data_IF_701637451495
#
_entry.id   IF_701637451495
#
_cell.length_a   1.000
_cell.length_b   1.000
_cell.length_c   1.000
_cell.angle_alpha   90.00
_cell.angle_beta   90.00
_cell.angle_gamma   90.00
#
_symmetry.space_group_name_H-M   'P 1'
#
loop_
_entity.id
_entity.type
_entity.pdbx_description
1 polymer ?
#
# COMPACT_ATOMS: atom_id res chain seq x y z
N UNK A 1 15.52 15.18 -14.01
CA UNK A 1 16.52 16.05 -14.35
C UNK A 1 16.38 16.86 -16.32
N UNK A 2 16.26 15.81 -17.11
CA UNK A 2 16.10 15.83 -18.52
C UNK A 2 14.75 17.08 -19.20
N UNK A 3 13.50 17.43 -17.92
CA UNK A 3 12.28 18.25 -18.04
C UNK A 3 13.29 19.60 -17.01
N UNK A 4 13.77 19.92 -16.28
CA UNK A 4 14.71 21.10 -16.21
C UNK A 4 15.69 21.48 -17.46
N UNK A 5 16.64 20.62 -18.15
CA UNK A 5 17.02 20.87 -19.11
C UNK A 5 16.43 21.62 -20.19
N UNK A 6 15.03 21.57 -20.67
CA UNK A 6 14.03 21.93 -21.20
C UNK A 6 13.00 22.62 -20.86
N UNK A 7 13.41 23.47 -19.97
CA UNK A 7 12.58 24.30 -19.18
C UNK A 7 11.62 23.95 -18.47
N UNK A 8 11.09 22.82 -18.36
CA UNK A 8 10.01 22.13 -17.66
C UNK A 8 10.13 22.03 -16.33
N UNK A 9 8.65 22.03 -15.55
CA UNK A 9 8.29 21.77 -14.51
C UNK A 9 8.03 20.32 -14.38
N UNK A 10 8.55 19.62 -12.99
CA UNK A 10 8.80 18.69 -13.36
C UNK A 10 8.12 18.16 -11.82
N UNK A 11 7.57 17.09 -11.39
CA UNK A 11 6.83 16.72 -9.85
C UNK A 11 6.94 15.53 -10.02
N UNK A 12 7.18 14.63 -9.06
CA UNK A 12 7.00 12.89 -8.69
C UNK A 12 5.73 13.12 -7.57
N UNK A 13 4.42 12.49 -8.38
CA UNK A 13 3.20 12.62 -7.12
C UNK A 13 2.29 11.76 -6.93
N UNK A 14 2.99 10.44 -6.59
CA UNK A 14 2.41 9.06 -6.02
C UNK A 14 1.01 9.46 -5.35
N UNK A 15 0.59 8.33 -4.93
CA UNK A 15 -0.82 8.29 -4.65
C UNK A 15 -1.26 7.41 -3.48
N UNK A 16 -2.08 7.29 -2.61
CA UNK A 16 -2.44 6.60 -1.86
C UNK A 16 -3.82 6.84 -1.61
N UNK A 17 -4.93 5.80 -1.68
CA UNK A 17 -6.56 5.87 -1.16
C UNK A 17 -6.99 4.48 -2.74
N UNK A 18 -6.18 4.21 -3.36
CA UNK A 18 -7.11 3.43 -4.17
C UNK A 18 -8.16 3.49 -5.00
N UNK A 19 -8.96 2.62 -5.76
CA UNK A 19 -9.96 3.02 -6.97
C UNK A 19 -10.61 4.20 -6.12
N UNK A 20 -11.22 3.69 -5.07
CA UNK A 20 -12.32 4.23 -4.18
C UNK A 20 -11.73 5.92 -4.20
N UNK A 21 -10.35 6.08 -3.36
CA UNK A 21 -9.88 7.50 -3.23
C UNK A 21 -10.28 8.20 -4.54
N UNK A 22 -9.91 7.66 -5.37
CA UNK A 22 -9.69 8.26 -7.13
C UNK A 22 -10.63 9.25 -7.25
N UNK A 23 -11.96 7.94 -7.09
CA UNK A 23 -13.46 8.03 -7.68
C UNK A 23 -14.08 9.33 -6.51
N UNK A 24 -13.67 9.44 -5.54
CA UNK A 24 -14.29 9.87 -4.80
C UNK A 24 -13.43 11.58 -4.24
N UNK A 25 -12.55 11.65 -4.66
CA UNK A 25 -11.29 12.71 -4.72
C UNK A 25 -11.00 12.85 -3.37
N UNK A 26 -11.00 11.77 -2.38
CA UNK A 26 -9.95 11.24 -1.42
C UNK A 26 -8.52 10.81 -1.24
N UNK A 27 -8.24 11.14 -1.89
CA UNK A 27 -6.57 10.79 -2.35
C UNK A 27 -5.69 11.33 -1.74
N UNK A 28 -4.34 10.61 -1.16
CA UNK A 28 -3.53 10.76 -0.15
C UNK A 28 -2.41 11.41 -1.19
N UNK A 29 -1.62 12.24 -1.47
CA UNK A 29 -1.18 12.74 -2.26
C UNK A 29 0.47 12.81 -2.20
N UNK A 30 1.58 12.35 -2.43
CA UNK A 30 2.80 12.96 -2.10
C UNK A 30 3.54 13.57 -3.30
N UNK A 31 3.67 14.44 -2.95
CA UNK A 31 4.91 15.41 -3.77
C UNK A 31 5.43 15.80 -3.65
N UNK A 32 6.80 15.64 -4.86
CA UNK A 32 8.16 15.59 -4.80
C UNK A 32 8.44 16.78 -6.14
N UNK A 33 8.94 17.64 -5.47
CA UNK A 33 9.76 18.83 -6.10
C UNK A 33 9.98 20.15 -5.76
N UNK A 34 9.66 21.12 -6.75
CA UNK A 34 10.31 22.65 -6.35
C UNK A 34 9.02 22.88 -5.11
N UNK A 35 9.10 23.44 -4.75
CA UNK A 35 7.79 23.92 -3.60
C UNK A 35 7.10 25.23 -4.03
N UNK A 36 7.62 26.11 -4.83
CA UNK A 36 7.03 27.14 -5.74
C UNK A 36 5.93 26.62 -6.57
N UNK A 37 6.41 25.37 -7.43
CA UNK A 37 5.63 24.58 -8.36
C UNK A 37 4.69 23.67 -7.70
N UNK A 38 4.90 22.99 -6.44
CA UNK A 38 3.70 22.59 -5.91
C UNK A 38 2.87 23.26 -5.56
N UNK A 39 3.46 24.92 -5.14
CA UNK A 39 2.12 25.82 -4.30
C UNK A 39 1.30 26.24 -5.54
N UNK A 40 1.66 26.14 -6.40
CA UNK A 40 1.11 26.42 -8.19
C UNK A 40 0.13 25.32 -8.70
N UNK A 41 0.79 23.78 -8.72
CA UNK A 41 -0.23 22.96 -8.80
C UNK A 41 -1.01 22.49 -7.83
N UNK A 42 -1.30 22.84 -6.50
CA UNK A 42 -1.83 22.92 -5.08
C UNK A 42 -3.64 22.81 -5.60
N UNK A 43 -4.09 23.51 -6.11
CA UNK A 43 -5.59 23.54 -6.51
C UNK A 43 -6.03 22.59 -7.68
N UNK A 44 -4.96 21.85 -8.21
CA UNK A 44 -5.54 21.01 -9.29
C UNK A 44 -5.06 19.15 -8.37
N UNK A 45 -3.95 19.33 -7.29
CA UNK A 45 -4.37 18.42 -6.31
C UNK A 45 -5.38 18.22 -5.60
N UNK A 46 -6.12 19.29 -4.94
CA UNK A 46 -7.31 19.36 -4.38
C UNK A 46 -8.56 19.23 -4.81
N UNK A 47 -8.22 18.95 -6.03
CA UNK A 47 -9.58 18.34 -7.14
C UNK A 47 -9.40 16.59 -6.73
N UNK A 48 -8.66 16.03 -6.68
CA UNK A 48 -8.54 14.75 -6.59
C UNK A 48 -7.86 14.21 -5.03
N UNK A 49 -7.51 14.85 -4.25
CA UNK A 49 -7.45 14.28 -2.62
C UNK A 49 -7.79 15.30 -2.02
N UNK A 50 -7.74 14.71 -0.64
CA UNK A 50 -7.94 15.63 0.88
C UNK A 50 -6.52 16.12 1.51
N UNK A 51 -5.63 14.84 1.41
CA UNK A 51 -4.48 14.66 2.44
C UNK A 51 -3.51 14.88 1.07
N UNK A 52 -2.67 15.91 1.59
CA UNK A 52 -1.84 16.65 -0.16
C UNK A 52 -0.47 16.92 0.45
N UNK A 53 0.79 16.50 0.43
CA UNK A 53 1.62 16.46 1.20
C UNK A 53 3.10 16.72 0.51
N UNK A 54 3.65 18.35 0.51
CA UNK A 54 4.95 18.38 -0.01
C UNK A 54 6.36 17.81 0.41
N UNK A 55 6.64 16.61 -0.18
CA UNK A 55 7.22 15.63 0.43
C UNK A 55 9.05 16.29 0.25
N UNK A 56 9.48 17.61 -0.13
CA UNK A 56 10.45 17.91 -0.46
C UNK A 56 11.27 17.82 -1.94
N UNK A 57 12.25 17.43 -1.90
CA UNK A 57 12.53 17.41 -3.85
C UNK A 57 12.18 16.46 -4.34
N UNK A 58 12.19 16.20 -5.64
CA UNK A 58 12.02 15.60 -6.84
C UNK A 58 12.62 13.95 -6.07
N UNK A 59 11.63 13.09 -6.43
CA UNK A 59 11.81 11.95 -5.87
C UNK A 59 11.15 11.91 -4.72
N UNK A 60 11.18 12.35 -3.72
CA UNK A 60 10.15 12.30 -2.74
C UNK A 60 9.35 11.53 -2.15
N UNK A 61 8.41 12.30 -3.08
CA UNK A 61 6.72 11.63 -3.31
C UNK A 61 6.93 10.25 -3.62
N UNK A 62 7.98 9.62 -4.34
CA UNK A 62 8.24 8.17 -4.78
C UNK A 62 8.81 7.42 -3.82
N UNK A 63 9.79 8.27 -2.57
CA UNK A 63 10.36 7.33 -1.53
C UNK A 63 9.49 7.34 -0.33
N UNK A 64 8.43 8.29 -1.07
CA UNK A 64 7.19 8.12 0.63
C UNK A 64 6.08 7.02 0.28
N UNK A 65 6.15 6.69 -1.16
CA UNK A 65 5.33 6.06 -1.68
C UNK A 65 6.07 4.49 -1.34
N UNK A 66 7.35 4.37 -1.75
CA UNK A 66 7.93 2.92 -1.59
C UNK A 66 7.86 2.84 0.49
N UNK A 67 8.27 3.96 1.46
CA UNK A 67 7.84 3.60 2.33
C UNK A 67 6.43 3.16 3.03
N UNK A 68 5.48 3.74 2.37
CA UNK A 68 4.05 3.53 2.23
C UNK A 68 3.32 1.90 1.95
N UNK A 69 3.85 1.63 0.98
CA UNK A 69 3.84 0.25 0.65
C UNK A 69 5.12 -0.61 1.49
N UNK A 70 5.89 -0.47 1.81
CA UNK A 70 6.83 -1.39 3.17
C UNK A 70 5.55 -1.27 4.26
N UNK A 71 4.74 -0.26 4.53
CA UNK A 71 3.87 -0.21 6.04
C UNK A 71 2.82 -1.64 5.61
N UNK A 72 2.03 -1.23 3.94
CA UNK A 72 1.01 -1.63 4.03
C UNK A 72 1.46 -3.39 3.53
N UNK A 73 2.64 -3.98 3.16
CA UNK A 73 3.03 -4.86 2.98
C UNK A 73 3.02 -5.84 4.46
N UNK A 74 3.85 -5.27 5.45
CA UNK A 74 3.74 -5.34 6.95
C UNK A 74 2.45 -5.67 7.85
N UNK A 75 1.27 -5.03 7.70
CA UNK A 75 0.00 -4.67 7.69
C UNK A 75 -0.99 -5.97 7.31
N UNK A 76 -0.60 -6.10 6.10
CA UNK A 76 -1.75 -7.08 5.43
C UNK A 76 -0.89 -8.59 5.37
N UNK A 77 0.41 -8.73 5.76
CA UNK A 77 0.83 -10.23 6.30
C UNK A 77 0.52 -9.98 7.82
N UNK A 78 -0.21 -9.01 8.71
CA UNK A 78 -0.26 -9.07 10.00
C UNK A 78 -1.73 -9.73 10.40
N UNK A 79 -2.35 -8.72 9.34
CA UNK A 79 -3.71 -9.26 9.94
C UNK A 79 -4.54 -10.35 9.14
N UNK A 80 -3.32 -10.98 8.17
CA UNK A 80 -3.88 -12.64 7.42
C UNK A 80 -3.44 -13.24 8.34
N UNK A 81 -2.18 -13.26 9.36
CA UNK A 81 -1.85 -14.05 10.36
C UNK A 81 -2.82 -14.02 11.21
N UNK A 82 -3.39 -12.82 11.57
CA UNK A 82 -4.25 -13.07 12.75
C UNK A 82 -5.16 -13.44 12.74
N UNK A 83 -5.66 -13.60 11.53
CA UNK A 83 -7.25 -14.52 11.09
C UNK A 83 -6.85 -15.49 11.37
N UNK A 84 -6.18 -16.08 10.91
CA UNK A 84 -5.24 -17.69 10.20
C UNK A 84 -5.34 -18.10 11.93
N UNK A 85 -4.56 -17.77 12.77
CA UNK A 85 -4.37 -17.70 14.47
C UNK A 85 -5.87 -18.07 14.81
N UNK A 86 -6.62 -16.83 14.73
CA UNK A 86 -7.93 -16.50 15.25
C UNK A 86 -9.11 -17.85 15.15
N UNK A 87 -9.03 -18.39 14.05
CA UNK A 87 -9.55 -19.35 13.42
C UNK A 87 -9.15 -21.00 14.17
N UNK A 88 -8.19 -20.66 13.73
CA UNK A 88 -7.17 -22.40 14.87
C UNK A 88 -7.41 -22.20 16.05
N UNK A 89 -7.26 -21.08 16.62
CA UNK A 89 -7.58 -21.13 18.22
C UNK A 89 -9.01 -20.86 18.58
N UNK A 90 -9.84 -21.17 17.55
CA UNK A 90 -11.27 -21.30 17.77
C UNK A 90 -12.32 -20.11 18.25
N UNK A 91 -11.52 -18.67 18.08
CA UNK A 91 -11.90 -17.39 18.36
C UNK A 91 -13.03 -17.37 17.28
N UNK A 92 -13.75 -16.28 17.75
CA UNK A 92 -15.01 -15.96 16.47
C UNK A 92 -13.97 -14.58 15.91
N UNK A 93 -13.70 -14.71 15.04
CA UNK A 93 -13.29 -13.45 14.01
C UNK A 93 -13.59 -12.47 14.18
N UNK A 94 -14.59 -11.97 13.89
CA UNK A 94 -15.38 -10.47 14.31
C UNK A 94 -14.97 -10.09 14.89
N UNK A 95 -15.41 -10.90 16.25
CA UNK A 95 -15.06 -10.06 17.41
C UNK A 95 -13.77 -10.30 18.12
N UNK A 96 -12.84 -10.92 17.97
CA UNK A 96 -11.54 -10.74 17.85
C UNK A 96 -10.91 -9.07 16.79
N UNK A 97 -11.50 -9.20 15.54
CA UNK A 97 -11.24 -8.03 14.62
C UNK A 97 -11.97 -6.38 15.47
N UNK A 98 -13.03 -6.52 16.33
CA UNK A 98 -13.50 -5.57 16.92
C UNK A 98 -12.23 -5.23 18.15
N UNK A 99 -12.37 -6.29 18.88
CA UNK A 99 -11.27 -6.15 20.16
C UNK A 99 -10.34 -5.79 19.79
N UNK A 100 -9.40 -6.01 19.01
CA UNK A 100 -8.10 -5.67 18.28
C UNK A 100 -8.15 -4.20 17.70
N UNK A 101 -8.93 -4.20 17.11
CA UNK A 101 -9.27 -2.74 16.23
C UNK A 101 -9.10 -1.56 16.75
N UNK A 102 -9.64 -1.42 17.87
CA UNK A 102 -9.12 -0.11 18.01
C UNK A 102 -8.29 0.03 19.13
N UNK A 103 -7.13 -0.82 19.17
CA UNK A 103 -5.97 -1.09 19.81
C UNK A 103 -4.67 -0.36 18.75
N UNK A 104 -3.71 -0.92 19.27
CA UNK A 104 -1.98 -1.05 19.12
C UNK A 104 -2.42 -1.69 17.53
N UNK A 105 -3.22 -3.06 17.45
CA UNK A 105 -3.34 -3.38 16.23
C UNK A 105 -4.09 -2.74 15.14
N UNK A 106 -4.39 -1.77 15.19
CA UNK A 106 -5.40 -0.75 14.35
C UNK A 106 -4.69 -0.39 13.25
N UNK A 107 -5.17 -0.70 12.09
CA UNK A 107 -4.71 0.05 11.14
C UNK A 107 -5.74 -0.30 9.37
N UNK A 108 -5.67 0.84 8.80
CA UNK A 108 -6.70 0.71 8.07
C UNK A 108 -6.94 -0.34 6.91
N UNK A 109 -5.65 -1.19 6.73
CA UNK A 109 -5.62 -2.80 6.50
C UNK A 109 -6.86 -3.67 7.13
N UNK A 110 -6.01 -3.85 8.55
CA UNK A 110 -7.18 -4.45 9.66
C UNK A 110 -8.70 -3.63 9.31
N UNK A 111 -9.46 -2.73 9.93
CA UNK A 111 -10.50 -2.43 9.19
C UNK A 111 -10.80 -2.59 8.27
N UNK A 112 -10.31 -2.57 7.04
CA UNK A 112 -10.99 -2.82 5.29
C UNK A 112 -11.08 -3.51 5.06
N UNK A 113 -9.60 -4.24 4.85
CA UNK A 113 -9.41 -5.74 4.25
C UNK A 113 -9.78 -6.83 4.83
N UNK A 114 -9.31 -7.14 6.45
CA UNK A 114 -10.14 -8.20 6.90
C UNK A 114 -11.38 -8.34 7.25
N UNK A 115 -12.30 -7.80 7.16
CA UNK A 115 -13.77 -7.91 7.35
C UNK A 115 -14.19 -8.66 5.38
N UNK A 116 -13.66 -8.28 4.78
CA UNK A 116 -13.72 -8.67 3.25
C UNK A 116 -12.83 -10.15 3.03
N UNK A 117 -12.28 -10.76 3.65
CA UNK A 117 -11.20 -12.29 3.84
C UNK A 117 -12.79 -12.78 4.38
N UNK A 118 -13.19 -12.25 5.53
CA UNK A 118 -14.10 -12.92 6.26
C UNK A 118 -15.60 -13.36 5.22
N UNK A 119 -15.54 -12.58 4.25
CA UNK A 119 -16.70 -12.56 3.58
C UNK A 119 -16.53 -13.34 2.28
N UNK A 120 -15.32 -13.66 2.49
CA UNK A 120 -14.60 -14.47 0.97
C UNK A 120 -14.61 -13.45 -0.04
N UNK A 121 -14.47 -12.18 -0.07
CA UNK A 121 -14.48 -11.28 -1.15
C UNK A 121 -12.74 -10.68 -1.30
N UNK A 122 -12.60 -11.72 -2.41
CA UNK A 122 -11.10 -11.11 -2.72
C UNK A 122 -10.87 -10.21 -4.07
N UNK A 123 -12.14 -9.63 -4.34
CA UNK A 123 -12.12 -8.62 -5.40
C UNK A 123 -11.05 -7.27 -5.59
N UNK A 124 -10.23 -7.31 -6.83
CA UNK A 124 -9.17 -6.20 -6.23
C UNK A 124 -9.49 -4.66 -5.69
N UNK A 125 -9.69 -4.13 -4.71
CA UNK A 125 -8.83 -2.43 -4.85
C UNK A 125 -7.93 -2.21 -5.47
N UNK A 126 -6.99 -3.15 -5.08
CA UNK A 126 -5.73 -2.92 -5.49
C UNK A 126 -4.99 -4.55 -5.97
N UNK A 127 -4.60 -4.74 -7.38
CA UNK A 127 -4.34 -6.28 -7.42
C UNK A 127 -2.80 -6.31 -7.13
N UNK A 128 -3.00 -8.21 -6.50
CA UNK A 128 -1.86 -8.60 -6.33
C UNK A 128 -0.35 -8.10 -7.25
N UNK A 129 -0.46 -8.32 -8.56
CA UNK A 129 0.32 -7.69 -9.69
C UNK A 129 0.88 -6.65 -9.57
N UNK A 130 0.06 -5.44 -8.95
CA UNK A 130 0.84 -4.57 -8.60
C UNK A 130 1.39 -4.00 -7.64
N UNK A 131 0.94 -4.84 -6.47
CA UNK A 131 1.35 -4.57 -5.29
C UNK A 131 3.26 -5.31 -5.20
N UNK A 132 3.15 -6.52 -5.87
CA UNK A 132 4.49 -7.19 -6.30
C UNK A 132 5.11 -6.10 -6.76
N UNK A 133 4.93 -5.23 -7.76
CA UNK A 133 5.74 -4.23 -8.63
C UNK A 133 5.92 -3.14 -7.77
N UNK A 134 5.05 -2.59 -6.91
CA UNK A 134 5.73 -1.77 -5.04
C UNK A 134 6.30 -2.13 -4.45
N UNK A 135 6.63 -3.58 -4.36
CA UNK A 135 7.17 -3.56 -3.44
C UNK A 135 8.50 -4.34 -4.13
N UNK A 136 8.55 -4.77 -5.56
CA UNK A 136 9.87 -4.66 -5.82
C UNK A 136 10.59 -3.38 -5.98
N UNK A 137 9.91 -2.23 -6.59
CA UNK A 137 10.21 -1.28 -6.56
C UNK A 137 11.35 -0.77 -5.06
N UNK A 138 10.20 -0.76 -3.79
CA UNK A 138 10.68 -0.47 -2.67
C UNK A 138 11.81 -1.58 -2.43
N UNK A 139 11.94 -2.70 -2.27
CA UNK A 139 13.65 -3.66 -2.16
C UNK A 139 14.65 -3.00 -2.50
N UNK A 140 14.22 -2.53 -4.62
CA UNK A 140 15.39 -2.27 -5.25
C UNK A 140 16.40 -0.99 -4.69
N UNK A 141 15.08 0.17 -3.97
CA UNK A 141 15.43 1.35 -3.44
C UNK A 141 16.21 0.95 -1.63
N UNK A 142 15.59 -0.51 -1.38
CA UNK A 142 16.28 -0.49 0.27
C UNK A 142 17.84 -0.97 -0.12
N UNK A 143 17.79 -2.02 -1.11
CA UNK A 143 19.23 -2.39 -1.11
C UNK A 143 19.75 -1.63 -2.25
N UNK A 144 19.78 -0.83 -3.33
CA UNK A 144 20.54 0.37 -3.77
C UNK A 144 21.31 1.10 -2.46
N UNK A 145 20.85 1.40 -1.10
CA UNK A 145 21.44 2.00 0.17
C UNK A 145 21.60 0.66 1.10
N UNK A 146 22.02 -0.10 0.53
CA UNK A 146 22.18 -1.61 1.74
C UNK A 146 21.53 -1.76 3.24
N UNK A 147 20.31 -1.77 3.11
CA UNK A 147 19.29 -1.46 3.89
C UNK A 147 18.51 -3.21 4.01
N UNK A 148 17.93 -3.75 4.61
CA UNK A 148 17.61 -5.30 4.64
C UNK A 148 16.67 -5.16 5.20
N UNK A 149 15.54 -5.44 4.34
CA UNK A 149 14.04 -5.32 4.76
C UNK A 149 13.61 -7.21 5.06
N UNK A 150 13.81 -7.59 5.91
CA UNK A 150 13.41 -9.02 6.10
C UNK A 150 11.74 -9.46 6.05
N UNK A 151 11.22 -8.21 6.43
CA UNK A 151 10.12 -8.54 6.46
C UNK A 151 9.34 -7.99 5.23
N UNK A 152 9.31 -7.04 4.63
CA UNK A 152 9.09 -6.55 2.50
C UNK A 152 9.51 -7.99 1.99
N UNK A 153 11.04 -8.39 2.29
CA UNK A 153 11.07 -9.32 1.36
C UNK A 153 10.63 -10.64 1.30
N UNK A 154 9.80 -11.13 2.52
CA UNK A 154 9.17 -12.29 3.14
C UNK A 154 7.89 -12.02 3.00
N UNK A 155 7.01 -10.78 2.75
CA UNK A 155 5.90 -10.84 1.71
C UNK A 155 5.79 -10.73 0.50
N UNK A 156 7.01 -10.10 -0.34
CA UNK A 156 6.77 -9.43 -1.38
C UNK A 156 6.93 -11.32 -2.15
N UNK A 157 7.90 -12.49 -1.56
CA UNK A 157 8.28 -13.64 -1.57
C UNK A 157 6.58 -14.76 -1.58
N UNK A 158 5.56 -14.41 -0.61
CA UNK A 158 4.48 -15.00 -0.50
C UNK A 158 3.66 -14.08 -1.43
N UNK A 159 3.59 -12.95 -1.76
CA UNK A 159 3.04 -12.81 -3.26
C UNK A 159 3.08 -12.50 -4.65
N UNK A 160 4.53 -13.09 -4.63
CA UNK A 160 4.89 -13.55 -6.15
C UNK A 160 4.27 -15.38 -6.07
N UNK A 161 4.43 -16.06 -4.88
CA UNK A 161 3.74 -17.35 -4.74
C UNK A 161 2.07 -17.48 -5.26
N UNK A 162 1.83 -16.42 -4.87
CA UNK A 162 0.23 -16.30 -4.98
C UNK A 162 0.02 -15.86 -6.77
N UNK A 163 0.86 -15.18 -6.98
CA UNK A 163 0.81 -14.81 -8.70
C UNK A 163 1.37 -15.91 -9.47
N UNK A 164 2.30 -16.53 -9.28
CA UNK A 164 2.41 -18.17 -9.97
C UNK A 164 1.34 -19.05 -9.60
N UNK A 165 0.38 -18.92 -9.01
CA UNK A 165 -0.81 -19.81 -8.67
C UNK A 165 -2.41 -19.07 -9.63
N UNK A 166 -1.54 -18.34 -10.27
CA UNK A 166 -2.62 -17.54 -10.95
C UNK A 166 -3.71 -16.35 -10.21
N UNK A 167 -3.20 -15.93 -8.76
CA UNK A 167 -3.90 -15.00 -8.34
C UNK A 167 -3.58 -13.60 -8.23
N UNK A 168 -2.83 -13.27 -9.75
CA UNK A 168 -2.20 -12.11 -9.56
C UNK A 168 -3.18 -10.59 -9.62
N UNK A 169 -4.64 -10.93 -10.71
CA UNK A 169 -5.80 -10.42 -10.85
C UNK A 169 -6.67 -10.52 -9.83
N UNK A 170 -6.07 -10.91 -8.41
CA UNK A 170 -7.20 -10.75 -7.02
C UNK A 170 -6.51 -9.41 -6.26
N UNK A 171 -7.35 -9.27 -5.35
CA UNK A 171 -7.21 -8.54 -4.77
C UNK A 171 -5.86 -8.43 -2.99
N UNK A 172 -5.66 -7.89 -2.84
CA UNK A 172 -4.12 -8.12 -1.76
C UNK A 172 -4.39 -8.76 -0.83
N UNK A 173 -5.93 -8.83 -0.06
CA UNK A 173 -6.22 -9.33 1.21
C UNK A 173 -6.53 -10.80 0.45
N UNK A 174 -5.86 -11.46 -1.23
CA UNK A 174 -5.79 -12.85 -1.16
C UNK A 174 -5.01 -13.66 -0.71
N UNK A 175 -3.94 -12.97 -0.01
CA UNK A 175 -2.66 -13.45 0.83
C UNK A 175 -3.15 -14.86 1.70
N UNK A 176 -4.58 -14.66 1.98
CA UNK A 176 -5.05 -15.48 2.89
C UNK A 176 -4.70 -16.93 2.50
N UNK A 177 -4.90 -17.04 0.95
CA UNK A 177 -5.04 -18.22 -0.02
C UNK A 177 -3.30 -18.62 0.82
N UNK A 178 -2.65 -18.36 0.79
CA UNK A 178 -1.32 -19.13 1.14
C UNK A 178 -1.03 -19.59 2.51
N UNK A 179 -1.97 -19.29 3.43
CA UNK A 179 -2.62 -19.98 4.82
C UNK A 179 -3.32 -21.26 4.57
N UNK A 180 -4.24 -21.59 3.62
CA UNK A 180 -5.63 -22.34 3.25
C UNK A 180 -4.66 -23.90 3.02
N UNK A 181 -4.69 -24.83 3.94
CA UNK A 181 -4.04 -25.89 3.30
C UNK A 181 -5.77 -26.63 3.25
#
# INVERSE_FOLDING_TARGET
>A
EEGKKKGLRVMDAPVSGGDSGARNGTLSIMVGGDEKDFEEALPLFECMGKNIVHMGPAGFGQHTKAANQIAVAGATAAYTEALVYAQKAGLEPEKMLTAIGAGAAGSWQLSNMAPRVLKGDLAPGFFVKHFIKDMTLADGEARARDLPMPVLEKVLAMFRALEAQGYGDEGTQALIRAYRC
#
